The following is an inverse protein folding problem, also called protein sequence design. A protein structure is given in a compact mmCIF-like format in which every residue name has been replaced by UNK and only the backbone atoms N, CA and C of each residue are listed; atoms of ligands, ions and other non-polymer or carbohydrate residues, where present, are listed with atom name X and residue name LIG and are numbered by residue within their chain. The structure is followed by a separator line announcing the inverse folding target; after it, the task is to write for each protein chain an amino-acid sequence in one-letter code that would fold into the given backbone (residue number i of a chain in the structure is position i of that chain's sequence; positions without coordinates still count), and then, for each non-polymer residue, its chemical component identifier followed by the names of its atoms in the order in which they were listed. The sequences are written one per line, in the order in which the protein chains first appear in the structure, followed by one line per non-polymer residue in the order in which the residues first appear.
data_IF_455392212389
#
_entry.id   IF_455392212389
#
_cell.length_a   1.000
_cell.length_b   1.000
_cell.length_c   1.000
_cell.angle_alpha   90.00
_cell.angle_beta   90.00
_cell.angle_gamma   90.00
#
_symmetry.space_group_name_H-M   'P 1'
#
loop_
_entity.id
_entity.type
_entity.pdbx_description
1 polymer ?
#
# COMPACT_ATOMS: atom_id res chain seq x y z
N UNK A 1 -1.91 -9.62 7.87
CA UNK A 1 -2.79 -9.55 6.95
C UNK A 1 -3.63 -8.22 6.95
N UNK A 2 -3.76 -7.42 5.95
CA UNK A 2 -4.96 -6.66 6.13
C UNK A 2 -6.50 -7.20 6.30
N UNK A 3 -7.00 -5.99 7.28
CA UNK A 3 -8.54 -6.61 7.80
C UNK A 3 -9.40 -7.00 6.30
N UNK A 4 -10.53 -7.93 7.15
CA UNK A 4 -10.83 -8.04 5.88
C UNK A 4 -12.05 -7.49 5.33
N UNK A 5 -12.12 -5.75 5.87
CA UNK A 5 -13.11 -5.29 5.15
C UNK A 5 -12.23 -4.34 4.39
N UNK A 6 -11.09 -4.19 4.08
CA UNK A 6 -10.13 -3.96 3.04
C UNK A 6 -10.08 -4.19 1.58
N UNK A 7 -10.42 -3.57 0.48
CA UNK A 7 -10.27 -3.82 -0.66
C UNK A 7 -9.04 -4.88 -1.14
N UNK A 8 -7.78 -4.52 -0.69
CA UNK A 8 -6.93 -5.53 -0.98
C UNK A 8 -7.32 -6.71 -0.26
N UNK A 9 -7.51 -6.95 0.91
CA UNK A 9 -7.56 -8.05 1.29
C UNK A 9 -8.54 -9.15 0.31
N UNK A 10 -9.67 -8.13 0.01
CA UNK A 10 -10.62 -9.05 -0.79
C UNK A 10 -9.83 -9.26 -2.45
N UNK A 11 -9.24 -8.13 -2.88
CA UNK A 11 -8.44 -8.80 -3.95
C UNK A 11 -7.41 -9.98 -4.02
N UNK A 12 -6.66 -9.48 -2.69
CA UNK A 12 -5.60 -10.95 -2.03
C UNK A 12 -6.13 -12.40 -2.26
N UNK A 13 -7.53 -12.35 -1.45
CA UNK A 13 -8.00 -13.66 -1.34
C UNK A 13 -8.91 -14.06 -2.20
N UNK A 14 -8.91 -13.70 -3.57
CA UNK A 14 -9.74 -14.01 -4.90
C UNK A 14 -8.05 -14.52 -5.72
N UNK A 15 -7.20 -13.78 -5.22
CA UNK A 15 -6.08 -14.06 -6.24
C UNK A 15 -5.19 -15.19 -5.39
N UNK A 16 -5.41 -15.65 -4.21
CA UNK A 16 -5.24 -17.21 -3.12
C UNK A 16 -5.78 -18.45 -3.87
N UNK A 17 -7.05 -17.77 -4.35
CA UNK A 17 -8.48 -18.72 -4.37
C UNK A 17 -8.66 -19.37 -6.15
N UNK A 18 -7.67 -18.32 -6.83
CA UNK A 18 -7.75 -18.29 -8.18
C UNK A 18 -6.22 -19.39 -8.49
N UNK A 19 -5.23 -19.35 -7.31
CA UNK A 19 -4.04 -20.08 -7.42
C UNK A 19 -4.41 -21.74 -6.61
N UNK A 20 -5.29 -22.10 -6.10
CA UNK A 20 -5.44 -22.74 -5.18
C UNK A 20 -4.80 -22.95 -3.90
N UNK A 21 -4.90 -21.70 -3.43
CA UNK A 21 -3.87 -21.30 -2.09
C UNK A 21 -4.72 -21.18 -0.92
N UNK A 22 -4.38 -21.60 0.01
CA UNK A 22 -5.35 -20.94 1.70
C UNK A 22 -4.12 -20.71 2.50
N UNK A 23 -4.74 -19.70 2.90
CA UNK A 23 -3.93 -18.84 3.48
C UNK A 23 -4.98 -18.72 5.22
N UNK A 24 -3.81 -19.28 6.45
CA UNK A 24 -4.43 -19.18 7.42
C UNK A 24 -3.36 -18.06 8.18
N UNK A 25 -4.06 -16.80 8.39
CA UNK A 25 -4.07 -15.25 8.92
C UNK A 25 -3.37 -16.08 10.38
N UNK A 26 -1.91 -15.63 11.10
CA UNK A 26 -1.55 -14.98 12.42
C UNK A 26 -1.99 -13.94 12.82
N UNK A 27 -2.51 -12.77 12.07
CA UNK A 27 -2.89 -11.66 12.66
C UNK A 27 -4.07 -11.19 11.56
N UNK A 28 -4.67 -10.51 11.68
CA UNK A 28 -5.72 -9.55 11.18
C UNK A 28 -5.93 -7.69 11.43
N UNK A 29 -5.23 -6.46 10.33
CA UNK A 29 -5.38 -5.74 10.92
C UNK A 29 -5.85 -4.56 10.01
N UNK A 30 -6.60 -3.78 10.61
CA UNK A 30 -7.35 -2.65 9.47
C UNK A 30 -6.61 -0.86 9.83
N UNK A 31 -5.67 -1.27 10.72
CA UNK A 31 -4.90 0.16 10.76
C UNK A 31 -3.47 0.57 10.12
N UNK A 32 -2.82 0.49 9.32
CA UNK A 32 -1.91 0.37 8.51
C UNK A 32 -0.34 0.63 9.12
N UNK A 33 -0.58 1.47 10.31
CA UNK A 33 0.56 1.55 11.08
C UNK A 33 1.06 0.56 11.91
N UNK A 34 -0.28 -0.21 12.71
CA UNK A 34 -0.07 -1.82 13.19
C UNK A 34 0.40 -2.41 11.97
N UNK A 35 -0.21 -2.62 11.11
CA UNK A 35 0.23 -3.66 9.77
C UNK A 35 1.39 -3.56 9.91
N UNK A 36 2.33 -2.44 9.32
CA UNK A 36 3.68 -1.91 9.29
C UNK A 36 4.66 -2.52 10.64
N UNK A 37 3.90 -2.21 11.52
CA UNK A 37 4.46 -2.76 13.27
C UNK A 37 4.74 -4.13 12.74
N UNK A 38 3.47 -4.49 12.58
CA UNK A 38 3.45 -6.32 12.64
C UNK A 38 4.48 -7.00 11.42
N UNK A 39 4.30 -6.55 9.93
CA UNK A 39 5.74 -6.99 9.04
C UNK A 39 6.92 -6.63 9.53
N UNK A 40 7.21 -5.91 9.87
CA UNK A 40 8.44 -5.88 10.69
C UNK A 40 9.02 -6.50 11.80
N UNK A 41 8.18 -6.76 13.01
CA UNK A 41 8.38 -7.21 13.96
C UNK A 41 8.17 -8.81 14.49
N UNK A 42 7.55 -9.55 13.36
CA UNK A 42 6.46 -10.38 13.81
C UNK A 42 7.36 -11.49 13.51
N UNK A 43 7.88 -10.95 12.26
CA UNK A 43 8.96 -12.23 11.85
C UNK A 43 7.72 -13.44 10.24
N UNK A 44 6.64 -12.92 10.64
CA UNK A 44 5.91 -13.35 9.46
C UNK A 44 5.65 -12.70 7.68
N UNK A 45 4.87 -13.07 6.84
CA UNK A 45 4.77 -12.31 5.91
C UNK A 45 3.58 -11.55 6.08
N UNK A 46 3.55 -10.46 5.52
CA UNK A 46 2.72 -9.54 5.13
C UNK A 46 2.14 -8.43 3.94
N UNK A 47 0.93 -9.19 3.88
CA UNK A 47 0.50 -8.28 2.27
C UNK A 47 0.11 -6.80 2.69
N UNK A 48 1.08 -6.14 2.36
CA UNK A 48 0.87 -4.33 2.55
C UNK A 48 1.46 -3.65 1.59
N UNK A 49 0.85 -2.41 1.29
CA UNK A 49 0.85 -1.33 0.06
C UNK A 49 2.39 -0.85 0.44
N UNK A 50 3.34 -0.81 -0.75
CA UNK A 50 4.88 -0.64 -0.52
C UNK A 50 4.92 1.08 -0.12
N UNK A 51 4.10 1.85 -0.18
CA UNK A 51 3.87 3.29 0.45
C UNK A 51 4.10 3.29 1.86
N UNK A 52 3.18 2.20 2.59
CA UNK A 52 2.90 2.05 3.97
C UNK A 52 4.21 1.37 4.60
N UNK A 53 5.39 0.99 4.15
CA UNK A 53 6.69 0.53 4.41
C UNK A 53 8.01 0.84 3.40
N UNK A 54 8.27 1.93 2.81
CA UNK A 54 8.88 2.66 2.02
C UNK A 54 10.13 2.91 3.15
N UNK A 55 10.11 2.99 3.97
CA UNK A 55 11.30 3.59 5.04
C UNK A 55 11.93 1.84 5.56
N UNK A 56 11.54 0.81 5.82
CA UNK A 56 11.97 -0.22 6.12
C UNK A 56 12.77 -1.15 4.84
N UNK A 57 11.90 -0.47 3.19
CA UNK A 57 12.81 -1.22 2.28
C UNK A 57 13.64 -0.43 2.17
N UNK A 58 13.71 0.91 2.08
CA UNK A 58 15.07 1.10 1.96
C UNK A 58 16.01 1.51 2.95
N UNK A 59 15.51 1.27 4.38
CA UNK A 59 16.71 0.62 5.44
C UNK A 59 17.13 -0.86 5.16
N UNK A 60 16.55 -1.64 4.37
CA UNK A 60 16.84 -2.99 4.51
C UNK A 60 16.31 -3.93 5.29
N UNK A 61 15.11 -3.35 6.16
CA UNK A 61 14.86 -3.90 7.24
C UNK A 61 13.80 -4.59 6.94
N UNK A 62 12.75 -4.31 5.67
CA UNK A 62 12.35 -5.45 5.30
C UNK A 62 12.58 -5.59 3.61
N UNK A 63 12.17 -6.98 3.21
CA UNK A 63 12.70 -7.46 1.89
C UNK A 63 11.10 -7.87 1.17
N UNK A 64 11.08 -7.30 -0.15
CA UNK A 64 10.14 -7.63 -0.87
C UNK A 64 10.43 -8.94 -1.73
N UNK A 65 9.51 -9.80 -1.34
CA UNK A 65 9.36 -10.94 -1.50
C UNK A 65 8.66 -11.46 -3.28
N UNK A 66 7.20 -10.72 -3.32
CA UNK A 66 6.87 -10.55 -4.41
C UNK A 66 5.46 -9.29 -4.77
N UNK A 67 5.45 -9.11 -5.78
CA UNK A 67 4.69 -8.18 -6.33
C UNK A 67 3.21 -8.54 -7.09
N UNK A 68 2.34 -7.96 -6.27
CA UNK A 68 1.09 -8.77 -6.72
C UNK A 68 -0.05 -8.12 -7.63
N UNK A 69 0.67 -7.96 -8.95
CA UNK A 69 0.41 -7.41 -10.06
C UNK A 69 -1.43 -7.05 -10.09
N UNK A 70 -2.11 -8.15 -9.86
CA UNK A 70 -3.88 -8.50 -9.70
C UNK A 70 -4.65 -7.52 -8.56
N UNK A 71 -3.94 -7.08 -7.65
CA UNK A 71 -4.01 -6.71 -6.44
C UNK A 71 -3.54 -5.26 -5.38
N UNK A 72 -4.04 -4.38 -5.97
CA UNK A 72 -4.41 -2.32 -5.88
C UNK A 72 -5.12 -2.28 -5.01
N UNK A 73 -4.73 -1.59 -4.63
CA UNK A 73 -5.04 0.25 -3.88
C UNK A 73 -5.09 1.00 -4.26
N UNK A 74 -6.28 2.01 -4.50
CA UNK A 74 -6.17 3.05 -5.46
C UNK A 74 -6.41 4.02 -3.85
N UNK A 75 -5.65 5.45 -3.84
CA UNK A 75 -5.91 6.30 -2.97
C UNK A 75 -6.77 8.01 -3.53
N UNK A 76 -7.37 8.42 -3.02
CA UNK A 76 -8.43 9.27 -3.45
C UNK A 76 -7.97 10.57 -2.55
N UNK A 77 -8.21 11.54 -3.33
CA UNK A 77 -8.88 12.81 -2.49
C UNK A 77 -10.17 12.86 -2.93
N UNK A 78 -10.59 12.88 -1.76
CA UNK A 78 -12.51 13.32 -1.91
C UNK A 78 -12.32 14.82 -1.00
N UNK A 79 -12.75 15.59 -1.57
CA UNK A 79 -12.99 16.89 -1.46
C UNK A 79 -14.69 17.13 -1.37
N UNK A 80 -15.32 18.11 -0.62
CA UNK A 80 -16.60 18.10 -0.67
C UNK A 80 -16.96 19.66 -1.50
N UNK A 81 -17.71 19.62 -2.10
CA UNK A 81 -18.03 21.36 -3.45
C UNK A 81 -17.87 22.21 -2.62
N UNK A 82 -17.83 23.24 -2.66
CA UNK A 82 -17.56 24.40 -2.14
C UNK A 82 -17.92 25.72 -2.67
N UNK A 83 -19.01 26.65 -2.43
CA UNK A 83 -18.94 27.92 -3.14
C UNK A 83 -17.97 28.77 -2.93
N UNK A 84 -16.77 28.59 -2.41
CA UNK A 84 -15.51 29.33 -2.01
C UNK A 84 -14.54 28.37 -2.16
N UNK A 85 -13.33 28.66 -3.10
CA UNK A 85 -12.02 27.98 -2.75
C UNK A 85 -11.32 27.81 -2.05
N UNK A 86 -10.58 27.60 -1.29
CA UNK A 86 -9.27 27.41 -0.34
C UNK A 86 -8.00 27.64 -1.42
N UNK A 87 -7.72 28.75 -1.39
CA UNK A 87 -6.17 29.05 -2.46
C UNK A 87 -5.29 27.81 -2.25
N UNK A 88 -5.18 27.94 -0.70
CA UNK A 88 -4.30 27.05 -0.27
C UNK A 88 -4.40 25.54 -0.21
N UNK A 89 -5.84 24.65 -0.66
CA UNK A 89 -6.42 23.33 -1.12
C UNK A 89 -5.98 23.50 -2.31
N UNK A 90 -5.98 24.07 -3.32
CA UNK A 90 -5.70 24.12 -4.73
C UNK A 90 -4.11 23.88 -4.98
N UNK A 91 -3.71 25.10 -4.21
CA UNK A 91 -1.71 24.46 -3.95
C UNK A 91 -1.43 23.00 -3.90
N UNK A 92 -1.69 22.62 -2.58
CA UNK A 92 -1.83 21.30 -2.37
C UNK A 92 -1.86 20.06 -2.92
N UNK A 93 -3.26 20.29 -4.01
CA UNK A 93 -3.86 19.28 -4.81
C UNK A 93 -2.67 19.24 -5.77
N UNK A 94 -2.54 20.42 -5.97
CA UNK A 94 -1.45 20.68 -7.69
C UNK A 94 -0.13 20.03 -7.26
N UNK A 95 0.57 20.54 -5.87
CA UNK A 95 1.64 19.96 -5.81
C UNK A 95 1.39 17.95 -5.70
N UNK A 96 0.79 18.28 -5.10
CA UNK A 96 0.47 16.48 -5.02
C UNK A 96 0.62 15.92 -6.27
N UNK A 97 -0.71 16.63 -7.25
CA UNK A 97 -0.67 15.88 -8.55
C UNK A 97 0.50 15.85 -9.56
N UNK A 98 1.24 16.87 -9.47
CA UNK A 98 2.74 17.14 -9.83
C UNK A 98 3.81 15.60 -9.26
N UNK A 99 4.01 15.64 -7.99
CA UNK A 99 4.13 14.14 -7.58
C UNK A 99 3.96 13.07 -7.79
N UNK A 100 2.53 12.34 -8.19
CA UNK A 100 1.84 11.64 -8.39
C UNK A 100 2.17 11.23 -9.92
N UNK A 101 2.54 11.74 -10.72
CA UNK A 101 3.06 12.08 -12.18
C UNK A 101 4.47 11.35 -12.51
N UNK A 102 5.47 11.45 -11.58
CA UNK A 102 6.46 10.43 -11.62
C UNK A 102 7.00 9.74 -11.31
N UNK A 103 7.07 8.87 -12.45
CA UNK A 103 6.72 7.42 -12.01
C UNK A 103 8.55 6.72 -11.18
N UNK A 104 7.97 5.90 -10.14
CA UNK A 104 8.95 5.92 -9.48
C UNK A 104 10.10 5.13 -10.46
N UNK A 105 11.43 5.52 -9.31
CA UNK A 105 12.64 5.11 -10.55
C UNK A 105 12.48 3.64 -10.07
N UNK A 106 12.85 2.90 -10.98
CA UNK A 106 13.23 1.81 -11.20
C UNK A 106 15.03 1.39 -11.17
N UNK A 107 15.27 1.32 -10.09
CA UNK A 107 16.84 1.52 -9.83
C UNK A 107 17.12 -0.21 -11.14
N UNK A 108 17.80 -0.06 -11.85
CA UNK A 108 18.38 -0.95 -12.88
C UNK A 108 19.38 -1.99 -11.70
N UNK A 109 19.02 -3.50 -12.34
CA UNK A 109 19.83 -4.39 -11.42
C UNK A 109 21.47 -4.06 -12.04
N UNK A 110 22.46 -3.91 -10.86
CA UNK A 110 23.71 -3.51 -11.75
C UNK A 110 24.70 -4.85 -11.79
N UNK A 111 25.42 -4.70 -13.06
CA UNK A 111 26.12 -5.75 -13.53
C UNK A 111 27.16 -6.12 -12.77
#
# INVERSE_FOLDING_TARGET
LPGPNSEIRNQFDLLCEQHGVEVDPYAEVEDMAMLRLLARDSGGLAVVPEVVVQDELQSGKLERYCVLDSVVERFYAITAKRHFELVSLNTLLEQYQDGAQKPGRRRKPGK
#
